data_IF_039464365611
#
_entry.id   IF_039464365611
#
_cell.length_a   1.000
_cell.length_b   1.000
_cell.length_c   1.000
_cell.angle_alpha   90.00
_cell.angle_beta   90.00
_cell.angle_gamma   90.00
#
_symmetry.space_group_name_H-M   'P 1'
#
loop_
_entity.id
_entity.type
_entity.pdbx_description
1 polymer ?
#
# COMPACT_ATOMS: atom_id res chain seq x y z
N UNK A 1 28.58 -15.25 -15.86
CA UNK A 1 29.22 -15.13 -17.55
C UNK A 1 28.05 -14.58 -18.30
N UNK A 2 28.22 -13.27 -19.19
CA UNK A 2 27.27 -12.70 -19.53
C UNK A 2 27.46 -12.49 -20.81
N UNK A 3 26.29 -13.48 -21.61
CA UNK A 3 26.44 -13.13 -23.33
C UNK A 3 26.01 -11.98 -23.45
N UNK A 4 26.80 -11.92 -24.28
CA UNK A 4 26.34 -10.44 -25.20
C UNK A 4 25.40 -10.99 -26.57
N UNK A 5 24.30 -10.28 -25.90
CA UNK A 5 23.66 -9.96 -27.68
C UNK A 5 24.37 -9.06 -28.29
N UNK A 6 25.31 -9.45 -29.04
CA UNK A 6 25.72 -8.38 -30.14
C UNK A 6 26.13 -8.58 -31.37
N UNK A 7 25.38 -9.24 -31.92
CA UNK A 7 24.73 -9.55 -33.25
C UNK A 7 23.38 -8.95 -34.59
N UNK A 8 22.78 -8.20 -33.69
CA UNK A 8 21.49 -7.39 -34.61
C UNK A 8 22.11 -6.20 -34.69
N UNK A 9 22.70 -6.57 -36.09
CA UNK A 9 23.34 -5.49 -36.88
C UNK A 9 21.97 -4.68 -37.45
N UNK A 10 21.69 -3.22 -36.95
CA UNK A 10 20.66 -2.57 -37.73
C UNK A 10 21.11 -2.52 -39.40
N UNK A 11 19.81 -2.99 -40.23
CA UNK A 11 19.95 -2.81 -41.90
C UNK A 11 20.25 -1.09 -41.94
N UNK A 12 20.74 -0.64 -43.11
CA UNK A 12 21.04 0.78 -43.40
C UNK A 12 19.59 1.01 -43.65
N UNK A 13 18.87 0.16 -44.36
CA UNK A 13 17.62 0.52 -44.75
C UNK A 13 16.65 0.46 -43.29
N UNK A 14 16.49 -0.12 -42.64
CA UNK A 14 16.32 0.65 -40.75
C UNK A 14 16.25 1.97 -40.40
N UNK A 15 17.77 1.75 -40.52
CA UNK A 15 18.24 3.52 -40.21
C UNK A 15 17.96 4.27 -41.06
N UNK A 16 17.71 4.21 -42.25
CA UNK A 16 17.18 5.97 -42.58
C UNK A 16 15.73 5.63 -43.26
N UNK A 17 15.30 4.57 -42.43
CA UNK A 17 13.65 4.30 -42.53
C UNK A 17 13.34 5.08 -41.08
N UNK A 18 14.00 5.27 -40.40
CA UNK A 18 14.27 5.36 -38.26
C UNK A 18 14.28 7.14 -38.61
N UNK A 19 15.34 7.46 -39.63
CA UNK A 19 15.83 9.18 -39.69
C UNK A 19 14.92 9.61 -40.89
N UNK A 20 14.40 9.35 -41.70
CA UNK A 20 13.23 9.60 -42.15
C UNK A 20 12.10 9.98 -41.82
N UNK A 21 11.73 8.84 -40.45
CA UNK A 21 10.57 9.47 -40.03
C UNK A 21 10.84 10.53 -38.87
N UNK A 22 11.71 10.43 -38.30
CA UNK A 22 12.47 11.54 -37.19
C UNK A 22 12.13 13.10 -38.16
N UNK A 23 12.91 13.04 -39.44
CA UNK A 23 12.83 14.40 -39.85
C UNK A 23 11.49 14.63 -40.14
N UNK A 24 10.67 13.42 -40.96
CA UNK A 24 9.38 13.63 -41.34
C UNK A 24 8.34 14.28 -40.11
N UNK A 25 8.77 13.89 -38.65
CA UNK A 25 8.18 14.32 -37.56
C UNK A 25 7.98 15.76 -37.00
N UNK A 26 9.69 15.98 -37.19
CA UNK A 26 9.96 17.34 -36.97
C UNK A 26 9.72 18.22 -37.94
N UNK A 27 9.33 18.46 -39.12
CA UNK A 27 8.86 19.00 -39.86
C UNK A 27 7.70 19.58 -39.62
N UNK A 28 6.85 18.46 -39.44
CA UNK A 28 5.02 18.70 -39.23
C UNK A 28 4.49 18.49 -37.78
N UNK A 29 5.45 18.79 -37.14
CA UNK A 29 5.33 18.42 -35.74
C UNK A 29 3.78 20.28 -35.47
N UNK A 30 4.42 20.91 -35.92
CA UNK A 30 3.57 22.17 -35.24
C UNK A 30 2.34 22.29 -36.35
N UNK A 31 2.61 21.10 -37.79
CA UNK A 31 0.98 21.58 -37.91
C UNK A 31 -0.05 20.17 -37.74
N UNK A 32 0.56 19.07 -36.88
CA UNK A 32 -0.08 18.30 -36.38
C UNK A 32 -1.64 19.09 -35.64
N UNK A 33 -2.98 18.72 -36.09
CA UNK A 33 -4.12 19.14 -35.35
C UNK A 33 -3.67 19.78 -33.94
N UNK A 34 -4.18 20.08 -33.34
CA UNK A 34 -4.04 20.81 -31.84
C UNK A 34 -4.34 20.36 -30.95
N UNK A 35 -2.70 19.71 -30.48
CA UNK A 35 -2.49 18.39 -29.41
C UNK A 35 -2.74 18.54 -28.10
N UNK A 36 -3.32 19.53 -28.04
CA UNK A 36 -3.59 19.86 -26.29
C UNK A 36 -4.55 19.17 -25.81
N UNK A 37 -5.39 18.19 -26.53
CA UNK A 37 -5.99 17.46 -25.69
C UNK A 37 -5.35 15.91 -26.09
N UNK A 38 -4.48 15.52 -26.46
CA UNK A 38 -3.49 14.73 -26.37
C UNK A 38 -1.99 15.68 -26.06
N UNK A 39 -2.15 15.84 -24.70
CA UNK A 39 -1.79 15.08 -23.63
C UNK A 39 -1.29 13.76 -23.85
N UNK A 40 -0.39 13.14 -24.28
CA UNK A 40 0.25 11.97 -24.10
C UNK A 40 -0.01 11.93 -22.27
N UNK A 41 -1.37 11.25 -22.16
CA UNK A 41 -0.85 10.83 -20.70
C UNK A 41 0.07 9.85 -20.94
N UNK A 42 0.91 10.47 -20.66
CA UNK A 42 2.59 9.65 -20.70
C UNK A 42 2.38 8.17 -19.66
N UNK A 43 2.78 7.33 -20.46
CA UNK A 43 3.15 5.95 -19.40
C UNK A 43 2.88 6.34 -18.05
N UNK A 44 2.35 6.73 -17.24
CA UNK A 44 2.45 6.79 -16.03
C UNK A 44 3.37 5.62 -15.15
N UNK A 45 4.79 6.24 -14.81
CA UNK A 45 5.25 4.99 -13.97
C UNK A 45 4.57 3.93 -12.99
N UNK A 46 4.90 2.96 -13.07
CA UNK A 46 4.50 1.68 -11.60
C UNK A 46 4.48 2.45 -10.46
N UNK A 47 3.34 2.12 -9.76
CA UNK A 47 3.52 2.52 -8.74
C UNK A 47 3.37 1.32 -7.60
N UNK A 48 4.04 1.70 -6.22
CA UNK A 48 4.10 1.01 -4.76
C UNK A 48 2.87 1.71 -4.00
N UNK A 49 2.06 0.55 -3.18
CA UNK A 49 1.13 1.84 -2.64
C UNK A 49 0.96 1.13 -1.09
N UNK A 50 -0.15 1.69 -0.15
CA UNK A 50 -0.16 1.27 0.97
C UNK A 50 -1.70 1.15 0.87
N UNK A 51 -2.73 0.30 0.68
CA UNK A 51 -4.28 0.81 0.88
C UNK A 51 -4.51 1.49 2.23
N UNK A 52 -5.79 2.22 2.11
CA UNK A 52 -6.15 3.03 3.14
C UNK A 52 -7.40 2.65 4.00
N UNK A 53 -8.07 1.42 2.97
CA UNK A 53 -9.16 1.08 3.16
C UNK A 53 -9.25 -0.31 2.94
N UNK A 54 -10.41 -1.24 3.38
CA UNK A 54 -10.62 -2.69 3.42
C UNK A 54 -11.17 -2.45 1.82
N UNK A 55 -11.41 -3.75 1.16
CA UNK A 55 -11.84 -3.79 -0.06
C UNK A 55 -12.32 -5.20 -0.85
N UNK A 56 -13.72 -5.31 -1.43
CA UNK A 56 -13.55 -6.64 -1.85
C UNK A 56 -15.00 -6.66 -3.12
N UNK A 57 -14.45 -7.12 -3.87
CA UNK A 57 -15.50 -6.96 -4.95
C UNK A 57 -16.56 -8.11 -4.88
N UNK A 58 -16.29 -9.05 -3.79
CA UNK A 58 -17.96 -10.31 -3.97
C UNK A 58 -17.75 -10.43 -2.11
N UNK A 59 -18.87 -10.96 -1.95
CA UNK A 59 -18.66 -11.27 -0.46
C UNK A 59 -19.79 -12.49 -0.43
N UNK A 60 -19.24 -13.44 0.59
CA UNK A 60 -19.44 -14.41 1.03
C UNK A 60 -21.04 -14.46 2.13
N UNK A 61 -22.23 -14.61 1.99
CA UNK A 61 -23.43 -14.82 2.67
C UNK A 61 -23.80 -15.82 2.70
N UNK A 62 -24.74 -16.34 3.89
CA UNK A 62 -25.36 -17.37 4.73
C UNK A 62 -26.95 -17.46 4.14
N UNK A 63 -27.67 -18.63 3.16
CA UNK A 63 -28.81 -18.37 3.27
C UNK A 63 -29.64 -18.73 4.62
N UNK A 64 -30.66 -17.93 4.64
CA UNK A 64 -31.24 -17.52 6.25
C UNK A 64 -32.34 -18.70 6.15
N UNK A 65 -32.86 -19.07 7.48
CA UNK A 65 -34.19 -20.44 7.57
C UNK A 65 -35.06 -19.98 6.63
N UNK A 66 -35.29 -21.11 6.34
CA UNK A 66 -36.64 -21.04 5.49
C UNK A 66 -36.41 -20.59 3.96
N UNK A 67 -34.80 -20.83 3.33
CA UNK A 67 -34.89 -20.29 2.32
C UNK A 67 -34.92 -21.65 1.69
N UNK A 68 -35.39 -21.94 0.19
CA UNK A 68 -35.40 -23.01 -0.53
C UNK A 68 -34.81 -22.84 -1.79
N UNK A 69 -34.29 -24.26 -2.36
CA UNK A 69 -33.71 -24.21 -3.59
C UNK A 69 -34.66 -24.52 -4.96
N UNK A 70 -34.55 -24.91 -6.03
CA UNK A 70 -35.64 -24.85 -6.85
C UNK A 70 -35.92 -26.52 -6.82
N UNK A 71 -34.92 -27.15 -6.45
CA UNK A 71 -35.99 -28.97 -6.18
C UNK A 71 -36.75 -28.65 -5.37
N UNK A 72 -36.39 -27.83 -4.11
CA UNK A 72 -37.34 -27.82 -3.18
C UNK A 72 -36.43 -28.19 -1.26
N UNK A 73 -35.32 -28.25 -1.61
CA UNK A 73 -34.20 -28.42 -0.75
C UNK A 73 -34.26 -26.95 0.49
N UNK A 74 -33.56 -27.37 1.70
CA UNK A 74 -34.04 -26.64 2.64
C UNK A 74 -32.06 -25.64 2.42
N UNK A 75 -31.84 -24.31 2.34
CA UNK A 75 -30.74 -24.02 2.35
C UNK A 75 -29.88 -23.41 3.07
N UNK A 76 -30.76 -23.39 4.28
CA UNK A 76 -30.39 -22.96 5.40
C UNK A 76 -29.00 -23.52 5.52
N UNK A 77 -27.87 -22.30 6.26
CA UNK A 77 -26.75 -22.16 6.21
C UNK A 77 -25.39 -22.25 5.17
N UNK A 78 -26.29 -22.26 4.41
CA UNK A 78 -25.08 -22.59 2.48
C UNK A 78 -25.05 -21.36 2.59
N UNK A 79 -23.55 -21.74 1.94
CA UNK A 79 -22.66 -20.10 1.72
C UNK A 79 -23.28 -19.96 -0.03
N UNK A 80 -23.25 -18.87 -0.52
CA UNK A 80 -23.38 -17.82 -1.73
C UNK A 80 -22.39 -16.87 -1.57
N UNK A 81 -22.07 -16.47 -3.07
CA UNK A 81 -21.16 -15.68 -3.00
C UNK A 81 -22.21 -14.22 -4.10
N UNK A 82 -22.16 -13.11 -3.30
CA UNK A 82 -23.08 -11.95 -4.12
C UNK A 82 -21.88 -10.54 -4.26
N UNK A 83 -21.82 -10.56 -5.16
CA UNK A 83 -20.91 -8.89 -5.84
C UNK A 83 -21.60 -7.79 -4.99
N UNK A 84 -20.53 -6.91 -4.64
CA UNK A 84 -20.83 -6.04 -4.05
C UNK A 84 -19.85 -4.48 -5.18
N UNK A 85 -20.25 -2.97 -4.43
CA UNK A 85 -19.69 -2.01 -4.70
C UNK A 85 -18.33 -2.28 -5.10
N UNK A 86 -17.47 -3.77 -5.42
CA UNK A 86 -16.21 -3.10 -5.69
C UNK A 86 -15.07 -3.33 -7.01
N UNK A 87 -16.56 -2.66 -7.92
CA UNK A 87 -15.56 -1.98 -8.93
C UNK A 87 -15.27 -0.66 -8.99
N UNK A 88 -15.60 -0.14 -8.12
CA UNK A 88 -14.87 1.39 -7.71
C UNK A 88 -13.80 1.07 -7.10
N UNK A 89 -12.73 2.51 -7.42
CA UNK A 89 -11.47 2.23 -7.20
C UNK A 89 -11.18 2.97 -5.56
N UNK A 90 -10.36 2.30 -4.86
CA UNK A 90 -10.22 2.36 -3.74
C UNK A 90 -8.56 3.85 -3.69
N UNK A 91 -8.68 4.57 -2.27
CA UNK A 91 -7.57 5.25 -2.53
C UNK A 91 -6.49 4.58 -1.43
N UNK A 92 -5.45 4.85 -1.78
CA UNK A 92 -3.63 4.31 -1.62
C UNK A 92 -2.87 5.59 -1.80
N UNK A 93 -2.38 5.26 -0.59
CA UNK A 93 -0.87 6.01 -0.29
C UNK A 93 0.29 5.68 -1.33
N UNK A 94 0.41 6.03 -1.62
CA UNK A 94 1.58 6.10 -3.04
C UNK A 94 3.16 6.36 -1.78
N UNK A 95 4.14 5.17 -2.27
CA UNK A 95 5.58 5.35 -1.90
C UNK A 95 6.39 5.40 -3.00
N UNK A 96 7.58 5.77 -2.57
CA UNK A 96 8.60 6.11 -4.05
C UNK A 96 9.50 5.20 -3.23
N UNK A 97 10.42 4.83 -4.11
CA UNK A 97 11.89 4.34 -3.86
C UNK A 97 12.96 5.55 -4.33
N UNK A 98 13.64 5.06 -2.66
CA UNK A 98 14.75 6.02 -2.34
C UNK A 98 16.20 5.65 -2.11
N UNK A 99 16.97 5.03 -2.84
CA UNK A 99 18.16 4.13 -2.64
C UNK A 99 19.32 4.66 -1.70
N UNK A 100 18.89 6.43 -1.98
CA UNK A 100 20.05 6.89 -1.50
C UNK A 100 19.05 7.89 -0.25
N UNK A 101 17.69 7.67 0.18
CA UNK A 101 17.56 8.75 0.98
C UNK A 101 17.70 8.36 2.60
N UNK A 102 17.23 8.88 3.86
CA UNK A 102 17.67 8.46 4.95
C UNK A 102 17.29 7.28 5.19
N UNK A 103 17.41 6.93 6.21
CA UNK A 103 17.03 5.83 7.22
C UNK A 103 16.17 5.42 7.02
N UNK A 104 15.14 4.23 7.18
CA UNK A 104 13.50 4.56 7.38
C UNK A 104 13.43 3.24 7.85
N UNK A 105 12.30 2.97 8.58
CA UNK A 105 11.50 1.31 9.37
C UNK A 105 10.55 2.00 9.23
N UNK A 106 9.88 0.83 9.00
CA UNK A 106 8.68 -0.02 8.57
C UNK A 106 8.14 -0.99 9.84
N UNK A 107 7.51 -0.08 10.68
CA UNK A 107 7.06 -0.77 11.84
C UNK A 107 5.29 -1.56 11.56
N UNK A 108 5.13 -2.86 11.54
CA UNK A 108 4.34 -3.64 10.82
C UNK A 108 3.36 -4.41 12.30
N UNK A 109 2.21 -4.27 11.89
CA UNK A 109 1.47 -5.04 13.25
C UNK A 109 1.21 -6.33 12.58
N UNK A 110 0.97 -7.17 13.59
CA UNK A 110 0.07 -8.31 12.80
C UNK A 110 -0.53 -9.29 13.89
N UNK A 111 -1.95 -9.17 13.56
CA UNK A 111 -3.21 -9.99 14.39
C UNK A 111 -4.32 -8.85 14.26
N UNK A 112 -5.44 -10.05 14.84
CA UNK A 112 -6.90 -9.57 14.67
C UNK A 112 -7.45 -8.54 16.12
N UNK A 113 -6.16 -8.57 16.81
CA UNK A 113 -7.05 -7.63 18.31
C UNK A 113 -5.96 -7.04 18.31
N UNK A 114 -5.23 -6.14 17.23
CA UNK A 114 -4.45 -5.03 17.98
C UNK A 114 -4.66 -3.99 18.75
N UNK A 115 -4.40 -3.75 20.11
CA UNK A 115 -4.82 -2.78 21.32
C UNK A 115 -4.39 -2.82 22.36
N UNK A 116 -4.36 -1.92 22.91
CA UNK A 116 -3.37 -1.22 24.14
C UNK A 116 -1.85 -0.14 24.31
N UNK A 117 -0.88 -0.56 24.58
CA UNK A 117 0.36 0.75 24.95
C UNK A 117 1.59 -0.36 24.02
N UNK A 118 1.86 0.22 23.72
CA UNK A 118 3.66 -0.55 23.00
C UNK A 118 4.61 0.72 23.45
N UNK A 119 5.97 -0.17 23.75
CA UNK A 119 7.03 1.18 23.71
C UNK A 119 8.05 0.79 22.51
N UNK A 120 8.54 1.63 21.90
CA UNK A 120 9.71 1.51 20.38
C UNK A 120 11.04 1.52 21.79
N UNK A 121 11.94 1.21 21.34
CA UNK A 121 13.20 1.04 21.92
C UNK A 121 14.46 1.20 21.01
N UNK A 122 15.64 2.26 21.39
CA UNK A 122 16.40 2.12 20.04
C UNK A 122 17.99 2.48 20.69
N UNK A 123 19.06 1.68 20.85
CA UNK A 123 20.11 1.37 21.50
C UNK A 123 20.22 1.74 22.61
N UNK A 124 19.04 0.95 23.27
CA UNK A 124 18.66 0.89 25.07
C UNK A 124 17.92 1.93 25.59
N UNK A 125 17.41 3.24 24.85
CA UNK A 125 16.79 4.08 25.33
C UNK A 125 15.33 3.95 24.90
N UNK A 126 13.92 3.69 25.50
CA UNK A 126 12.18 3.37 25.52
C UNK A 126 11.88 4.52 25.70
N UNK A 127 11.11 4.55 24.22
CA UNK A 127 9.92 5.37 24.54
C UNK A 127 8.87 5.77 26.42
N UNK A 128 8.22 6.68 26.20
CA UNK A 128 6.82 6.57 27.20
C UNK A 128 5.92 5.60 26.27
N UNK A 129 5.06 4.85 26.70
CA UNK A 129 4.11 4.04 26.11
C UNK A 129 3.12 4.94 25.19
N UNK A 130 3.25 4.41 24.16
CA UNK A 130 2.91 4.82 22.58
C UNK A 130 1.27 3.99 22.71
N UNK A 131 0.06 4.61 22.86
CA UNK A 131 -1.38 4.04 22.76
C UNK A 131 -1.71 3.44 21.19
N UNK A 132 -1.83 2.17 21.34
CA UNK A 132 -2.57 1.94 19.75
C UNK A 132 -3.75 2.17 19.72
N UNK A 133 -4.63 2.68 20.24
CA UNK A 133 -5.49 3.68 19.86
C UNK A 133 -5.86 4.29 18.77
N UNK A 134 -7.17 4.44 17.75
CA UNK A 134 -6.91 5.34 16.62
C UNK A 134 -6.58 7.13 17.19
N UNK A 135 -7.12 7.53 18.02
CA UNK A 135 -7.39 8.79 18.25
C UNK A 135 -5.87 9.18 19.03
N UNK A 136 -5.41 8.37 19.18
CA UNK A 136 -3.99 8.24 20.28
C UNK A 136 -2.60 7.53 19.17
N UNK A 137 -2.82 6.89 18.71
CA UNK A 137 -2.31 6.25 17.51
C UNK A 137 -1.56 7.43 15.99
N UNK A 138 -1.61 8.89 15.77
CA UNK A 138 -1.66 9.86 15.46
C UNK A 138 0.11 10.29 14.98
N UNK A 139 0.51 10.57 13.73
CA UNK A 139 1.97 11.17 13.69
C UNK A 139 2.64 11.50 14.89
N UNK A 140 1.49 12.79 14.53
CA UNK A 140 2.00 13.50 15.86
C UNK A 140 2.43 12.91 17.39
N UNK A 141 1.76 12.04 17.96
CA UNK A 141 2.04 11.60 19.08
C UNK A 141 3.16 10.25 19.22
N UNK A 142 2.81 10.01 17.72
CA UNK A 142 4.49 8.91 17.56
C UNK A 142 5.63 10.05 17.47
N UNK A 143 5.84 10.85 17.04
CA UNK A 143 7.01 11.75 16.97
C UNK A 143 7.22 12.62 18.32
N UNK A 144 6.10 12.98 18.66
CA UNK A 144 6.35 13.42 20.46
C UNK A 144 7.20 12.70 21.12
N UNK A 145 6.53 11.01 21.09
CA UNK A 145 7.03 9.82 22.13
C UNK A 145 8.46 9.58 21.62
N UNK A 146 8.83 9.59 20.22
CA UNK A 146 10.35 9.42 19.22
C UNK A 146 11.38 10.28 19.84
N UNK A 147 10.81 11.65 19.91
CA UNK A 147 11.70 12.91 20.15
C UNK A 147 12.26 12.80 21.48
N UNK A 148 11.63 12.62 22.52
CA UNK A 148 12.05 12.00 23.98
C UNK A 148 13.09 11.11 24.04
N UNK A 149 13.23 10.31 22.99
CA UNK A 149 14.79 9.53 23.03
C UNK A 149 15.64 10.69 22.91
N UNK A 150 16.84 10.54 24.17
CA UNK A 150 18.05 10.95 23.83
C UNK A 150 18.44 10.83 22.72
N UNK A 151 18.59 9.60 22.11
CA UNK A 151 19.53 9.14 20.80
C UNK A 151 18.57 9.95 19.34
N UNK A 152 17.14 10.06 19.42
CA UNK A 152 16.84 11.01 18.25
C UNK A 152 16.72 12.22 18.63
N UNK A 153 16.07 12.73 19.67
CA UNK A 153 15.90 14.32 19.85
C UNK A 153 15.00 14.68 19.11
N UNK A 154 14.40 16.37 19.16
CA UNK A 154 13.70 17.07 18.40
C UNK A 154 14.17 17.30 17.23
N UNK A 155 13.39 17.53 16.21
CA UNK A 155 13.37 17.81 14.86
C UNK A 155 13.83 16.25 14.07
N UNK A 156 13.86 15.27 14.46
CA UNK A 156 15.44 14.34 13.97
C UNK A 156 14.64 13.01 13.65
N UNK A 157 12.83 12.83 13.46
CA UNK A 157 12.08 12.08 13.06
C UNK A 157 10.79 12.92 12.25
N UNK A 158 10.65 11.81 11.00
CA UNK A 158 9.09 12.01 10.89
C UNK A 158 8.30 10.61 10.63
N UNK A 159 7.27 10.92 10.94
CA UNK A 159 6.18 9.69 11.22
C UNK A 159 4.83 9.62 10.03
N UNK A 160 4.96 8.63 9.40
CA UNK A 160 3.53 8.47 8.20
C UNK A 160 2.73 7.64 8.81
N UNK A 161 1.85 7.39 9.34
CA UNK A 161 0.81 6.09 9.92
C UNK A 161 0.12 5.98 8.92
N UNK A 162 0.10 4.61 8.34
CA UNK A 162 -0.93 3.42 7.79
C UNK A 162 -1.79 2.87 8.60
N UNK A 163 -3.08 2.44 7.92
CA UNK A 163 -3.13 1.78 8.52
C UNK A 163 -2.67 -0.18 8.93
N UNK A 164 -2.64 -0.72 10.14
CA UNK A 164 -1.76 -1.20 10.77
C UNK A 164 0.23 -1.05 10.43
N UNK A 165 0.71 -0.09 9.98
CA UNK A 165 1.80 -0.33 9.76
C UNK A 165 2.37 1.87 10.11
N UNK A 166 3.73 1.93 10.62
CA UNK A 166 4.40 3.12 10.44
C UNK A 166 5.56 3.19 10.15
N UNK A 167 5.71 4.16 9.16
CA UNK A 167 6.72 4.72 8.30
C UNK A 167 7.49 5.71 9.23
N UNK A 168 8.99 5.33 9.93
CA UNK A 168 9.42 6.09 10.70
C UNK A 168 10.73 6.56 9.75
N UNK A 169 11.40 7.97 9.48
CA UNK A 169 12.01 8.63 9.32
C UNK A 169 12.98 9.13 10.06
N UNK A 170 14.52 8.73 9.85
CA UNK A 170 15.19 9.50 10.49
C UNK A 170 15.72 10.76 9.67
N UNK A 171 15.57 12.41 9.80
CA UNK A 171 15.63 13.47 9.42
C UNK A 171 16.69 14.37 10.74
N UNK A 172 16.65 15.52 9.85
CA UNK A 172 17.20 16.43 10.43
C UNK A 172 18.94 16.29 10.63
N UNK A 173 19.25 16.19 12.53
CA UNK A 173 20.97 15.84 12.37
C UNK A 173 20.87 14.78 12.15
N UNK A 174 20.19 13.39 12.06
CA UNK A 174 20.07 11.70 12.00
C UNK A 174 20.26 11.34 10.21
N UNK A 175 19.44 12.99 9.78
CA UNK A 175 19.67 12.67 8.44
C UNK A 175 21.32 11.42 7.39
N UNK A 176 21.26 10.69 6.97
CA UNK A 176 22.50 9.90 6.21
C UNK A 176 23.18 9.12 7.02
N UNK A 177 21.96 8.58 8.19
CA UNK A 177 22.51 7.98 9.98
C UNK A 177 22.32 6.96 9.37
N UNK A 178 22.42 5.20 9.61
CA UNK A 178 22.01 4.39 9.94
C UNK A 178 21.91 4.13 11.33
N UNK A 179 20.88 2.89 11.74
CA UNK A 179 20.58 2.72 13.08
C UNK A 179 19.88 1.17 13.10
N UNK A 180 20.59 0.53 13.71
CA UNK A 180 19.37 -0.87 14.41
C UNK A 180 18.24 -0.48 14.32
N UNK A 181 17.55 -1.78 13.77
CA UNK A 181 15.90 -1.65 14.17
C UNK A 181 15.68 -1.66 15.69
N UNK A 182 14.58 -0.95 15.70
CA UNK A 182 13.81 -0.58 16.67
C UNK A 182 13.57 -1.97 17.45
N UNK A 183 13.73 -2.22 18.55
CA UNK A 183 13.22 -2.85 19.42
C UNK A 183 11.69 -2.63 20.12
N UNK A 184 10.67 -3.79 20.24
CA UNK A 184 9.23 -3.41 20.62
C UNK A 184 9.18 -3.97 21.53
N UNK A 185 9.37 -2.93 23.14
CA UNK A 185 8.29 -4.10 23.78
C UNK A 185 6.89 -3.64 24.01
N UNK A 186 6.10 -5.01 23.86
CA UNK A 186 4.36 -5.24 23.96
C UNK A 186 4.28 -5.93 25.27
N UNK A 187 3.00 -5.19 25.17
CA UNK A 187 2.58 -6.09 26.96
C UNK A 187 2.13 -7.88 26.81
N UNK A 188 2.70 -8.88 27.62
CA UNK A 188 2.92 -10.02 27.87
C UNK A 188 0.89 -10.65 27.22
N UNK A 189 -0.02 -9.90 27.80
CA UNK A 189 -1.00 -9.97 27.37
C UNK A 189 -1.49 -9.97 25.63
N UNK A 190 -0.82 -9.20 24.80
CA UNK A 190 -1.02 -8.38 23.94
C UNK A 190 -1.02 -10.17 22.78
N UNK A 191 -2.12 -9.83 22.07
CA UNK A 191 -2.21 -10.73 20.75
C UNK A 191 -2.13 -10.93 19.63
N UNK A 192 -1.26 -9.67 19.11
CA UNK A 192 -0.85 -9.54 17.79
C UNK A 192 0.81 -9.45 18.37
N UNK A 193 1.54 -9.05 16.73
CA UNK A 193 2.54 -9.66 17.40
C UNK A 193 3.51 -8.32 16.29
N UNK A 194 4.71 -7.40 16.25
CA UNK A 194 5.33 -6.54 15.48
C UNK A 194 6.10 -6.57 15.00
N UNK A 195 6.72 -6.08 13.81
CA UNK A 195 7.66 -6.51 13.05
C UNK A 195 8.65 -4.97 12.48
N UNK A 196 9.51 -5.15 12.56
CA UNK A 196 10.05 -3.87 12.52
C UNK A 196 11.31 -4.20 11.21
N UNK A 197 11.17 -3.52 10.36
CA UNK A 197 12.21 -3.77 9.02
C UNK A 197 12.75 -2.13 8.68
N UNK A 198 14.28 -2.42 7.73
CA UNK A 198 14.83 -1.22 7.06
C UNK A 198 14.17 -1.40 6.08
N UNK A 199 13.24 -0.13 5.20
CA UNK A 199 12.96 0.02 4.13
C UNK A 199 13.76 0.89 3.56
N UNK A 200 13.32 0.90 2.29
CA UNK A 200 14.46 2.24 1.08
C UNK A 200 12.74 2.98 0.47
N UNK A 201 11.63 2.48 0.98
CA UNK A 201 10.57 3.28 0.35
C UNK A 201 10.16 4.53 1.65
N UNK A 202 9.78 5.81 0.94
CA UNK A 202 9.15 6.15 1.25
C UNK A 202 7.77 7.16 0.86
N UNK A 203 7.24 7.44 1.86
CA UNK A 203 5.79 8.13 1.95
C UNK A 203 6.24 9.48 0.93
N UNK A 204 5.05 9.59 -0.31
CA UNK A 204 5.21 10.60 -1.29
C UNK A 204 4.23 11.45 -0.89
N UNK A 205 3.47 11.21 0.40
CA UNK A 205 2.35 12.02 0.56
C UNK A 205 1.11 12.20 -0.23
N UNK A 206 1.53 11.45 -1.31
CA UNK A 206 0.07 11.67 -2.89
C UNK A 206 -1.18 10.09 -2.10
N UNK A 207 -1.96 10.69 -2.42
CA UNK A 207 -3.23 9.33 -2.26
C UNK A 207 -3.37 9.21 -4.26
N UNK A 208 -3.64 8.01 -4.31
CA UNK A 208 -4.02 7.17 -5.77
C UNK A 208 -5.22 6.73 -5.59
N UNK A 209 -6.28 6.86 -6.62
CA UNK A 209 -6.70 6.01 -6.42
C UNK A 209 -6.67 4.47 -7.39
N UNK A 210 -7.22 3.11 -6.66
CA UNK A 210 -6.92 2.09 -7.62
C UNK A 210 -7.82 0.97 -8.04
N UNK A 211 -7.49 0.46 -9.42
CA UNK A 211 -8.72 -0.74 -8.94
C UNK A 211 -7.93 -2.26 -8.85
N UNK A 212 -8.82 -3.20 -8.37
CA UNK A 212 -8.41 -4.27 -8.46
C UNK A 212 -9.20 -5.35 -9.43
N UNK A 213 -8.26 -5.63 -10.41
CA UNK A 213 -9.28 -6.43 -11.21
C UNK A 213 -9.55 -7.88 -11.50
N UNK A 214 -9.24 -8.58 -10.18
CA UNK A 214 -9.68 -10.11 -9.80
C UNK A 214 -10.71 -9.97 -8.80
N UNK A 215 -11.64 -10.68 -9.22
CA UNK A 215 -12.51 -11.12 -8.57
C UNK A 215 -11.98 -11.49 -7.09
N UNK A 216 -12.19 -10.91 -5.98
CA UNK A 216 -11.02 -10.52 -4.96
C UNK A 216 -13.03 -11.16 -3.84
N UNK A 217 -13.26 -12.09 -3.39
CA UNK A 217 -13.79 -12.98 -2.40
C UNK A 217 -13.47 -12.40 -1.14
N UNK A 218 -14.80 -12.19 0.10
CA UNK A 218 -14.54 -12.16 1.50
C UNK A 218 -15.51 -12.62 2.13
N UNK A 219 -15.82 -12.84 3.56
CA UNK A 219 -16.83 -13.81 4.11
C UNK A 219 -17.92 -12.76 4.49
N UNK A 220 -18.85 -12.42 4.87
CA UNK A 220 -19.74 -10.88 5.37
C UNK A 220 -19.66 -10.94 6.63
N UNK A 221 -18.92 -10.11 7.65
CA UNK A 221 -19.00 -10.37 9.04
C UNK A 221 -19.89 -9.32 9.51
N UNK A 222 -21.20 -8.38 8.81
CA UNK A 222 -22.50 -7.55 8.92
C UNK A 222 -22.65 -6.87 9.58
N UNK A 223 -21.44 -5.82 9.61
CA UNK A 223 -21.70 -4.01 10.03
C UNK A 223 -21.97 -3.55 9.30
N UNK A 224 -21.40 -3.58 7.60
CA UNK A 224 -21.25 -2.72 6.50
C UNK A 224 -21.75 -3.38 5.33
N UNK A 225 -21.64 -3.30 4.05
CA UNK A 225 -21.72 -3.78 2.71
C UNK A 225 -20.13 -3.96 2.11
N UNK A 226 -19.52 -3.89 3.03
CA UNK A 226 -18.00 -4.66 2.07
C UNK A 226 -17.24 -5.32 3.23
N UNK A 227 -16.70 -6.61 2.67
CA UNK A 227 -15.81 -7.17 3.78
C UNK A 227 -13.96 -7.26 3.13
N UNK A 228 -13.66 -6.11 4.05
CA UNK A 228 -12.67 -6.64 4.82
C UNK A 228 -12.04 -7.39 4.33
N UNK A 229 -11.77 -8.84 4.01
CA UNK A 229 -10.48 -9.47 3.74
C UNK A 229 -9.91 -10.14 2.32
N UNK A 230 -10.59 -9.43 1.35
CA UNK A 230 -10.03 -9.72 -0.17
C UNK A 230 -8.53 -8.92 -0.40
N UNK A 231 -8.32 -7.51 0.22
CA UNK A 231 -7.84 -6.53 0.31
C UNK A 231 -7.70 -6.18 1.73
N UNK A 232 -6.65 -6.29 2.68
CA UNK A 232 -6.55 -5.59 4.31
C UNK A 232 -6.57 -4.03 3.87
N UNK A 233 -6.78 -3.37 4.43
CA UNK A 233 -6.43 -1.69 4.89
C UNK A 233 -4.87 -1.89 5.09
N UNK A 234 -3.70 -1.51 4.91
CA UNK A 234 -2.41 -1.48 4.91
C UNK A 234 -1.73 -2.59 4.55
N UNK A 235 -2.13 -3.20 3.62
CA UNK A 235 -1.68 -3.81 2.09
C UNK A 235 -0.50 -3.03 1.47
N UNK A 236 0.48 -3.63 1.39
CA UNK A 236 1.34 -3.05 0.43
C UNK A 236 1.03 -3.65 -1.07
N UNK A 237 1.17 -3.00 -1.77
CA UNK A 237 1.22 -3.60 -3.36
C UNK A 237 1.79 -2.32 -4.66
N UNK A 238 1.48 -3.39 -5.48
CA UNK A 238 1.82 -2.23 -6.83
C UNK A 238 0.88 -2.38 -8.09
N UNK A 239 0.96 -1.24 -8.89
CA UNK A 239 -0.24 -1.18 -9.47
C UNK A 239 0.67 0.06 -10.55
N UNK A 240 0.08 -0.52 -12.00
CA UNK A 240 0.40 -0.21 -13.25
C UNK A 240 -1.22 0.88 -13.72
N UNK A 241 -0.87 1.99 -14.81
CA UNK A 241 -1.11 3.15 -15.20
C UNK A 241 -2.32 2.05 -16.56
N UNK A 242 -3.04 2.41 -16.61
CA UNK A 242 -3.95 1.79 -17.73
C UNK A 242 -4.88 3.11 -18.32
N UNK A 243 -4.52 3.55 -19.62
CA UNK A 243 -5.20 4.87 -20.37
C UNK A 243 -6.59 4.31 -20.22
N UNK A 244 -7.45 5.60 -19.79
CA UNK A 244 -9.03 5.25 -19.80
C UNK A 244 -9.48 4.74 -18.59
N UNK A 245 -8.36 4.21 -17.75
CA UNK A 245 -8.84 3.24 -16.39
C UNK A 245 -8.24 4.21 -15.39
N UNK A 246 -7.00 3.97 -15.34
CA UNK A 246 -6.47 4.60 -14.16
C UNK A 246 -5.20 3.63 -13.42
N UNK A 247 -4.88 3.69 -11.97
CA UNK A 247 -4.55 2.17 -11.55
C UNK A 247 -4.54 1.06 -11.47
N UNK A 248 -4.52 0.33 -11.83
CA UNK A 248 -4.75 -1.20 -11.50
C UNK A 248 -3.63 -1.96 -11.02
N UNK A 249 -3.84 -2.39 -9.82
CA UNK A 249 -3.21 -3.57 -8.62
C UNK A 249 -2.89 -4.59 -9.72
N UNK A 250 -1.53 -5.25 -9.63
CA UNK A 250 -1.18 -6.14 -10.20
C UNK A 250 -0.15 -7.15 -9.31
N UNK A 251 -0.38 -6.36 -7.99
CA UNK A 251 0.16 -7.35 -6.86
C UNK A 251 -0.24 -6.36 -5.41
N UNK A 252 -0.51 -7.41 -4.90
CA UNK A 252 -1.23 -7.01 -3.11
C UNK A 252 -0.61 -7.98 -2.33
N UNK A 253 0.37 -7.40 -1.00
CA UNK A 253 0.12 -8.27 -0.43
C UNK A 253 -1.15 -8.80 0.47
N UNK A 254 -1.17 -10.30 0.73
CA UNK A 254 -2.35 -10.59 1.29
C UNK A 254 -1.40 -10.59 2.78
N UNK A 255 -2.40 -9.51 3.82
CA UNK A 255 -2.71 -9.42 5.32
C UNK A 255 -3.49 -10.56 5.18
N UNK A 256 -3.59 -11.73 6.41
CA UNK A 256 -4.09 -12.62 7.26
C UNK A 256 -4.56 -11.63 8.96
N UNK A 257 -5.93 -11.17 8.26
CA UNK A 257 -6.28 -10.15 9.15
C UNK A 257 -7.88 -11.11 9.07
N UNK A 258 -8.69 -10.72 10.57
CA UNK A 258 -10.04 -10.65 10.01
C UNK A 258 -10.60 -9.29 10.02
N UNK A 259 -9.95 -9.09 8.59
CA UNK A 259 -11.14 -7.84 7.97
C UNK A 259 -10.92 -6.64 7.99
N UNK A 260 -11.04 -6.47 9.63
CA UNK A 260 -11.61 -4.68 9.56
C UNK A 260 -10.15 -3.76 9.56
N UNK A 261 -8.72 -4.25 9.40
CA UNK A 261 -7.89 -3.55 8.93
C UNK A 261 -7.67 -2.99 10.46
N UNK A 262 -8.32 -3.05 11.36
CA UNK A 262 -8.16 -2.26 12.63
C UNK A 262 -7.26 -3.26 13.81
N UNK A 263 -6.23 -2.99 14.38
CA UNK A 263 -6.38 -2.64 15.99
C UNK A 263 -8.09 -1.89 16.28
N UNK A 264 -8.94 -2.24 16.44
CA UNK A 264 -9.91 -1.13 17.24
C UNK A 264 -9.26 0.08 17.28
N UNK A 265 -9.51 1.11 16.41
CA UNK A 265 -9.14 2.50 16.29
C UNK A 265 -10.37 2.90 16.08
#
# INVERSE_FOLDING_TARGET
MTERFSNYQVTADFKNTLESMVAWYKRNFEKLPDQKHLKTEGVRPPIRYVTLQPYSNYIIKKYATGSYDLDGDERNGQEFTVKVDGDLPIPVAVTHYEPYGNHKQLVTFVGDNIAGDIKLALNGDETDPISLLAQNATSENIVTALEKLPVIGSGNVAVTVYPGRWLIEFMGDLSGMSFDNFEVDIPSAAIFEVHVCETLWGDSRRVEKIHYPIPLIGEWDGDDNTVNDAVAAGSIGTGHWFPGVGYVSDLNECRDYNGDGTPNL
#
